data_IF_813299505540
#
_entry.id   IF_813299505540
#
_cell.length_a   1.000
_cell.length_b   1.000
_cell.length_c   1.000
_cell.angle_alpha   90.00
_cell.angle_beta   90.00
_cell.angle_gamma   90.00
#
_symmetry.space_group_name_H-M   'P 1'
#
loop_
_entity.id
_entity.type
_entity.pdbx_description
1 polymer ?
#
# COMPACT_ATOMS: atom_id res chain seq x y z
N UNK A 1 5.32 -17.03 -13.99
CA UNK A 1 5.74 -17.28 -12.55
C UNK A 1 6.11 -15.33 -12.77
N UNK A 2 4.83 -14.49 -13.16
CA UNK A 2 4.61 -13.43 -13.38
C UNK A 2 4.72 -12.74 -12.08
N UNK A 3 5.97 -12.35 -11.71
CA UNK A 3 6.18 -11.51 -10.28
C UNK A 3 5.84 -9.86 -11.04
N UNK A 4 4.73 -9.59 -11.01
CA UNK A 4 4.36 -8.56 -10.93
C UNK A 4 4.93 -7.64 -9.89
N UNK A 5 6.23 -7.97 -9.50
CA UNK A 5 6.49 -6.99 -7.82
C UNK A 5 6.35 -5.31 -8.28
N UNK A 6 5.37 -4.96 -8.52
CA UNK A 6 4.88 -3.33 -8.64
C UNK A 6 4.82 -2.95 -6.97
N UNK A 7 5.79 -2.56 -6.17
CA UNK A 7 6.13 -2.62 -5.06
C UNK A 7 4.92 -1.00 -4.57
N UNK A 8 3.98 -1.07 -3.98
CA UNK A 8 3.03 0.38 -3.95
C UNK A 8 3.93 1.23 -2.94
N UNK A 9 4.39 1.28 -2.23
CA UNK A 9 5.63 1.75 -1.55
C UNK A 9 5.96 1.15 -0.37
N UNK A 10 6.60 2.17 0.78
CA UNK A 10 7.00 1.39 1.90
C UNK A 10 5.47 1.63 3.46
N UNK A 11 5.65 0.97 4.22
CA UNK A 11 4.63 1.46 5.54
C UNK A 11 5.40 2.51 5.96
N UNK A 12 4.69 3.51 6.61
CA UNK A 12 4.50 4.84 7.07
C UNK A 12 5.96 4.54 8.70
N UNK A 13 5.34 3.82 9.41
CA UNK A 13 5.41 2.67 10.39
C UNK A 13 7.02 2.14 10.84
N UNK A 14 6.89 1.07 10.18
CA UNK A 14 7.96 0.42 10.27
C UNK A 14 8.54 -0.04 8.92
N UNK A 15 8.47 1.03 7.96
CA UNK A 15 9.36 1.14 6.62
C UNK A 15 9.40 -0.28 6.31
N UNK A 16 8.87 -0.82 6.13
CA UNK A 16 8.69 -2.35 5.56
C UNK A 16 8.25 -1.88 4.14
N UNK A 17 8.50 -2.71 2.95
CA UNK A 17 8.36 -2.71 1.61
C UNK A 17 6.26 -3.33 1.33
N UNK A 18 5.79 -2.29 1.12
CA UNK A 18 4.13 -2.97 1.04
C UNK A 18 4.20 -3.33 -0.50
N UNK A 19 3.71 -4.71 -0.44
CA UNK A 19 3.62 -5.08 -2.23
C UNK A 19 1.99 -5.20 -2.78
N UNK A 20 2.14 -5.05 -4.28
CA UNK A 20 0.60 -4.28 -4.61
C UNK A 20 -0.25 -5.44 -4.66
N UNK A 21 0.00 -6.90 -3.72
CA UNK A 21 -1.34 -7.72 -3.49
C UNK A 21 -1.49 -7.62 -2.00
N UNK A 22 -0.87 -6.58 -1.48
CA UNK A 22 -1.25 -6.01 -0.25
C UNK A 22 -2.15 -4.86 -0.52
N UNK A 23 -2.24 -4.27 -1.30
CA UNK A 23 -3.44 -3.39 -1.63
C UNK A 23 -5.35 -3.84 -1.07
N UNK A 24 -5.59 -2.98 -0.25
CA UNK A 24 -6.86 -3.30 0.03
C UNK A 24 -8.24 -2.54 -1.06
N UNK A 25 -7.86 -1.14 -0.83
CA UNK A 25 -8.61 -0.45 -1.91
C UNK A 25 -7.96 1.17 -2.00
N UNK A 26 -7.68 1.34 -3.42
CA UNK A 26 -7.59 2.09 -3.94
C UNK A 26 -8.76 3.43 -4.22
N UNK A 27 -8.25 4.51 -3.80
CA UNK A 27 -9.70 5.23 -3.38
C UNK A 27 -9.33 6.96 -4.50
N UNK A 28 -10.31 7.79 -4.94
CA UNK A 28 -10.16 9.15 -5.40
C UNK A 28 -10.02 10.07 -4.35
N UNK A 29 -9.10 10.70 -3.86
CA UNK A 29 -9.29 12.07 -3.18
C UNK A 29 -10.55 13.16 -3.64
N UNK A 30 -11.20 14.09 -3.28
CA UNK A 30 -12.32 14.98 -3.76
C UNK A 30 -10.94 16.15 -4.52
N UNK A 31 -9.76 16.08 -3.86
CA UNK A 31 -8.65 17.25 -4.74
C UNK A 31 -8.13 16.65 -5.86
N UNK A 32 -8.54 15.05 -6.44
CA UNK A 32 -8.08 14.41 -7.25
C UNK A 32 -6.94 13.60 -7.51
N UNK A 33 -6.11 13.97 -5.91
CA UNK A 33 -5.34 12.80 -5.82
C UNK A 33 -5.31 11.19 -5.70
N UNK A 34 -5.29 9.89 -6.52
CA UNK A 34 -5.58 8.89 -6.07
C UNK A 34 -4.34 8.17 -5.17
N UNK A 35 -4.72 7.56 -4.10
CA UNK A 35 -4.72 6.76 -2.98
C UNK A 35 -5.12 5.17 -3.08
N UNK A 36 -3.65 4.65 -2.48
CA UNK A 36 -4.22 3.36 -1.59
C UNK A 36 -3.93 3.14 -0.71
N UNK A 37 -5.04 2.21 -0.11
CA UNK A 37 -5.18 1.57 1.38
C UNK A 37 -4.04 0.12 0.64
N UNK A 38 -3.40 -0.37 2.04
CA UNK A 38 -2.65 -1.17 1.93
C UNK A 38 -2.68 -2.15 3.46
N UNK A 39 -2.73 -3.36 3.81
CA UNK A 39 -2.66 -4.30 5.18
C UNK A 39 -0.72 -3.85 4.95
N UNK A 40 -0.22 -3.59 6.15
CA UNK A 40 1.00 -4.31 6.79
C UNK A 40 0.74 -5.08 7.22
N UNK A 41 1.47 -6.59 6.99
CA UNK A 41 1.68 -8.06 7.49
C UNK A 41 2.80 -7.49 8.97
N UNK A 42 3.39 -6.94 8.91
CA UNK A 42 4.44 -6.53 10.16
C UNK A 42 3.73 -5.66 11.14
N UNK A 43 2.83 -4.81 10.93
CA UNK A 43 2.29 -4.24 12.16
C UNK A 43 0.71 -4.45 12.13
N UNK A 44 0.19 -5.33 11.38
CA UNK A 44 -1.05 -5.88 11.20
C UNK A 44 -2.02 -4.93 11.34
N UNK A 45 -1.80 -4.21 10.61
CA UNK A 45 -2.67 -2.57 10.45
C UNK A 45 -2.77 -2.09 9.41
N UNK A 46 -3.57 -1.30 9.22
CA UNK A 46 -4.40 -0.85 7.61
C UNK A 46 -3.64 0.64 7.68
N UNK A 47 -2.59 0.53 6.46
CA UNK A 47 -1.59 1.63 6.38
C UNK A 47 -1.75 2.36 4.60
N UNK A 48 -0.95 3.26 4.73
CA UNK A 48 -1.21 4.40 3.51
C UNK A 48 0.54 4.40 3.00
N UNK A 49 0.80 3.01 1.52
CA UNK A 49 2.11 3.38 1.81
C UNK A 49 2.51 5.02 1.01
N UNK A 50 3.84 5.10 1.04
CA UNK A 50 4.26 6.15 0.33
C UNK A 50 5.74 5.69 -0.27
#
# INVERSE_FOLDING_TARGET
MTSDSTALGRCPDCSEVIEAYQSLIEFEDGDGSTGVFAECYSCDEVVRPE
#
